data_IF_884608674830
#
_entry.id   IF_884608674830
#
_cell.length_a   1.000
_cell.length_b   1.000
_cell.length_c   1.000
_cell.angle_alpha   90.00
_cell.angle_beta   90.00
_cell.angle_gamma   90.00
#
_symmetry.space_group_name_H-M   'P 1'
#
loop_
_entity.id
_entity.type
_entity.pdbx_description
1 polymer ?
#
# COMPACT_ATOMS: atom_id res chain seq x y z
N UNK A 1 23.90 25.36 -70.40
CA UNK A 1 25.04 26.51 -70.16
C UNK A 1 25.55 24.82 -68.96
N UNK A 2 26.88 25.04 -69.13
CA UNK A 2 27.97 23.88 -68.32
C UNK A 2 27.82 23.84 -66.50
N UNK A 3 27.37 23.20 -65.89
CA UNK A 3 28.49 21.85 -65.53
C UNK A 3 28.88 22.94 -64.12
N UNK A 4 29.12 22.42 -63.09
CA UNK A 4 29.57 22.74 -62.09
C UNK A 4 30.88 21.64 -61.59
N UNK A 5 31.56 22.04 -60.14
CA UNK A 5 32.88 21.50 -60.00
C UNK A 5 32.76 21.29 -58.30
N UNK A 6 33.40 20.06 -58.10
CA UNK A 6 34.12 20.38 -56.18
C UNK A 6 35.15 20.53 -56.46
N UNK A 7 35.86 21.31 -55.49
CA UNK A 7 37.81 20.65 -55.14
C UNK A 7 37.51 21.41 -53.54
N UNK A 8 38.73 20.65 -52.84
CA UNK A 8 39.14 20.40 -51.55
C UNK A 8 40.61 20.82 -51.72
N UNK A 9 41.14 21.04 -50.39
CA UNK A 9 42.85 21.25 -49.91
C UNK A 9 42.62 22.04 -48.78
N UNK A 10 43.21 20.99 -47.61
CA UNK A 10 44.26 19.95 -47.31
C UNK A 10 45.64 19.86 -48.00
N UNK A 11 46.80 19.52 -47.20
CA UNK A 11 47.99 19.35 -46.98
C UNK A 11 48.99 20.43 -46.81
N UNK A 12 50.10 20.71 -46.00
CA UNK A 12 51.19 19.65 -45.30
C UNK A 12 52.35 20.47 -45.05
N UNK A 13 53.13 20.01 -44.16
CA UNK A 13 54.06 19.71 -43.70
C UNK A 13 54.89 18.83 -42.31
N UNK A 14 56.34 18.17 -42.43
CA UNK A 14 55.87 16.98 -41.43
C UNK A 14 57.96 17.38 -40.59
N UNK A 15 57.70 16.45 -39.59
CA UNK A 15 58.74 15.86 -39.43
C UNK A 15 60.03 17.02 -39.24
N UNK A 16 60.95 16.10 -37.66
CA UNK A 16 61.62 15.19 -37.86
C UNK A 16 61.33 13.98 -36.77
N UNK A 17 62.71 12.86 -36.74
CA UNK A 17 62.44 11.77 -36.04
C UNK A 17 63.38 11.58 -35.18
N UNK A 18 62.85 10.79 -33.91
CA UNK A 18 64.32 9.74 -33.31
C UNK A 18 63.46 8.41 -33.15
N UNK A 19 63.74 7.35 -33.62
CA UNK A 19 63.72 5.80 -33.10
C UNK A 19 64.52 5.71 -32.12
N UNK A 20 64.25 4.83 -31.22
CA UNK A 20 65.04 4.24 -30.05
C UNK A 20 63.99 3.19 -29.54
N UNK A 21 63.63 1.85 -29.65
CA UNK A 21 63.73 0.39 -29.62
C UNK A 21 63.46 -0.08 -28.91
N UNK A 22 63.20 -1.70 -29.33
CA UNK A 22 62.13 -2.31 -28.10
C UNK A 22 62.86 -2.85 -27.29
N UNK A 23 62.57 -3.56 -25.88
CA UNK A 23 63.04 -4.45 -25.68
C UNK A 23 62.01 -5.07 -25.07
N UNK A 24 62.26 -6.64 -25.24
CA UNK A 24 61.34 -7.63 -25.58
C UNK A 24 61.51 -8.16 -24.38
N UNK A 25 60.79 -8.32 -23.06
CA UNK A 25 60.51 -8.77 -22.12
C UNK A 25 59.25 -9.72 -21.98
N UNK A 26 59.47 -10.97 -22.58
CA UNK A 26 58.99 -12.31 -22.56
C UNK A 26 58.40 -13.11 -21.55
N UNK A 27 57.08 -12.85 -22.03
CA UNK A 27 55.42 -13.98 -21.46
C UNK A 27 56.14 -14.40 -19.92
N UNK A 28 55.29 -14.01 -18.70
CA UNK A 28 54.09 -15.03 -18.20
C UNK A 28 53.31 -14.76 -17.99
N UNK A 29 51.87 -15.25 -18.56
CA UNK A 29 50.45 -15.47 -18.43
C UNK A 29 49.99 -15.75 -16.97
N UNK A 30 49.57 -14.75 -16.31
CA UNK A 30 48.49 -15.49 -14.58
C UNK A 30 47.28 -14.77 -15.12
N UNK A 31 46.64 -15.59 -15.32
CA UNK A 31 44.93 -15.61 -15.56
C UNK A 31 44.59 -14.87 -14.30
N UNK A 32 44.38 -13.40 -13.93
CA UNK A 32 43.67 -12.97 -12.78
C UNK A 32 42.39 -13.15 -12.89
N UNK A 33 41.59 -14.35 -12.46
CA UNK A 33 40.03 -14.41 -12.71
C UNK A 33 39.76 -13.72 -11.22
N UNK A 34 39.68 -12.40 -11.25
CA UNK A 34 39.16 -11.70 -10.35
C UNK A 34 37.76 -11.97 -10.25
N UNK A 35 37.30 -12.85 -9.61
CA UNK A 35 35.89 -12.91 -9.02
C UNK A 35 35.09 -11.64 -8.75
N UNK A 36 34.56 -10.58 -9.29
CA UNK A 36 33.66 -9.42 -8.84
C UNK A 36 32.84 -9.94 -8.17
N UNK A 37 32.42 -10.70 -6.81
CA UNK A 37 31.43 -11.10 -6.29
C UNK A 37 30.50 -9.70 -6.15
N UNK A 38 29.82 -9.95 -7.01
CA UNK A 38 28.39 -9.06 -7.08
C UNK A 38 27.91 -9.81 -5.82
N UNK A 39 27.93 -9.63 -4.55
CA UNK A 39 27.08 -9.30 -3.34
C UNK A 39 25.70 -9.14 -3.84
N UNK A 40 24.79 -10.10 -4.68
CA UNK A 40 23.55 -9.73 -5.06
C UNK A 40 23.10 -9.53 -3.79
N UNK A 41 22.87 -8.09 -3.39
CA UNK A 41 22.22 -7.52 -2.10
C UNK A 41 21.03 -8.41 -1.70
N UNK A 42 21.03 -9.23 -0.82
CA UNK A 42 19.81 -9.84 -0.42
C UNK A 42 18.89 -8.41 0.13
N UNK A 43 17.54 -8.54 -0.86
CA UNK A 43 16.54 -7.72 -0.87
C UNK A 43 15.66 -8.29 0.67
N UNK A 44 16.25 -8.74 1.31
CA UNK A 44 15.45 -8.94 2.60
C UNK A 44 14.90 -7.55 2.99
N UNK A 45 13.58 -7.42 2.49
CA UNK A 45 12.87 -6.49 2.37
C UNK A 45 12.96 -5.40 3.69
N UNK A 46 13.49 -4.55 3.51
CA UNK A 46 13.33 -3.45 4.47
C UNK A 46 12.50 -2.44 5.04
N UNK A 47 11.16 -2.64 3.72
CA UNK A 47 10.20 -2.41 3.86
C UNK A 47 9.18 -2.48 4.88
N UNK A 48 9.07 -3.22 5.05
CA UNK A 48 8.53 -4.40 6.17
C UNK A 48 9.00 -4.76 7.69
N UNK A 49 10.07 -3.71 7.96
CA UNK A 49 10.60 -3.90 9.34
C UNK A 49 9.57 -3.15 10.01
N UNK A 50 9.04 -3.64 10.80
CA UNK A 50 8.41 -2.53 12.08
C UNK A 50 7.26 -2.34 11.44
N UNK A 51 6.66 -2.58 9.93
CA UNK A 51 5.42 -2.49 9.13
C UNK A 51 4.26 -3.49 9.95
N UNK A 52 3.13 -3.06 9.58
CA UNK A 52 2.22 -3.94 10.38
C UNK A 52 1.54 -4.30 8.45
N UNK A 53 1.16 -3.17 7.90
CA UNK A 53 1.09 -3.03 6.94
C UNK A 53 1.82 -1.88 5.81
N UNK A 54 1.73 -2.10 4.65
CA UNK A 54 2.35 -0.72 3.61
C UNK A 54 1.23 -0.53 2.80
N UNK A 55 1.30 0.69 2.11
CA UNK A 55 0.02 1.29 1.43
C UNK A 55 0.84 2.41 0.51
N UNK A 56 0.87 2.45 -0.61
CA UNK A 56 1.43 2.84 -1.79
C UNK A 56 2.90 3.24 -0.59
N UNK A 57 3.92 2.86 -0.15
CA UNK A 57 4.83 2.81 0.44
C UNK A 57 4.68 3.71 1.46
N UNK A 58 3.67 3.85 2.15
CA UNK A 58 3.45 4.75 2.79
C UNK A 58 3.02 3.08 4.08
N UNK A 59 3.60 3.69 5.37
CA UNK A 59 3.53 2.52 6.52
C UNK A 59 2.63 2.79 7.77
N UNK A 60 1.65 1.80 7.91
CA UNK A 60 1.40 1.38 9.40
C UNK A 60 1.72 0.81 10.13
N UNK A 61 2.96 1.27 11.11
CA UNK A 61 3.61 0.33 12.05
C UNK A 61 2.94 -0.61 12.96
N UNK A 62 3.59 -2.01 13.63
CA UNK A 62 2.96 -2.76 14.19
C UNK A 62 2.78 -1.63 15.99
N UNK A 63 3.60 -0.61 16.00
CA UNK A 63 3.66 -0.24 17.41
C UNK A 63 1.67 0.73 17.27
N UNK A 64 1.49 1.36 15.91
CA UNK A 64 0.25 1.94 15.51
C UNK A 64 -0.82 1.24 15.52
N UNK A 65 -1.04 -0.19 15.06
CA UNK A 65 -1.79 -1.25 15.41
C UNK A 65 -1.89 -1.35 17.01
N UNK A 66 -0.97 -1.91 17.58
CA UNK A 66 -1.18 -2.13 19.10
C UNK A 66 -1.26 -0.92 19.98
N UNK A 67 -1.23 0.48 19.46
CA UNK A 67 -2.24 1.81 20.06
C UNK A 67 -3.16 1.65 19.31
N UNK A 68 -3.97 1.80 18.42
CA UNK A 68 -5.86 1.19 18.10
C UNK A 68 -5.98 -0.17 19.01
N UNK A 69 -5.35 -1.12 18.64
CA UNK A 69 -6.17 -2.55 19.58
C UNK A 69 -6.21 -1.84 21.24
N UNK A 70 -5.11 -1.53 21.70
CA UNK A 70 -5.11 -0.97 23.54
C UNK A 70 -6.23 0.14 23.63
N UNK A 71 -6.17 1.18 22.32
CA UNK A 71 -7.53 2.19 22.50
C UNK A 71 -9.06 1.04 22.88
N UNK A 72 -9.41 0.16 21.81
CA UNK A 72 -10.41 -0.10 21.51
C UNK A 72 -10.43 -1.12 22.84
N UNK A 73 -9.54 -2.12 23.64
CA UNK A 73 -9.21 -2.59 24.88
C UNK A 73 -9.35 -1.85 26.04
N UNK A 74 -9.96 -0.57 26.61
CA UNK A 74 -10.48 0.34 27.22
C UNK A 74 -11.30 0.83 27.37
N UNK A 75 -12.36 0.19 26.20
CA UNK A 75 -13.59 0.82 25.83
C UNK A 75 -14.52 -0.26 27.28
N UNK A 76 -15.39 0.54 27.75
CA UNK A 76 -16.04 -0.35 29.19
C UNK A 76 -17.37 -1.16 27.88
N UNK A 77 -17.19 -2.22 27.93
CA UNK A 77 -17.74 -3.22 27.71
C UNK A 77 -17.33 -4.31 26.19
N UNK A 78 -15.45 -4.03 25.93
CA UNK A 78 -15.35 -4.63 24.86
C UNK A 78 -14.63 -5.87 25.68
N UNK A 79 -15.40 -7.22 24.97
CA UNK A 79 -14.50 -8.27 25.02
C UNK A 79 -14.11 -9.17 24.31
N UNK A 80 -12.39 -9.27 23.94
CA UNK A 80 -11.72 -9.41 22.81
C UNK A 80 -12.04 -10.84 22.67
N UNK A 81 -12.67 -11.82 23.17
CA UNK A 81 -12.72 -13.19 23.03
C UNK A 81 -14.10 -13.42 22.14
N UNK A 82 -14.90 -12.27 23.01
CA UNK A 82 -15.82 -12.49 21.91
C UNK A 82 -15.88 -11.92 20.39
N UNK A 83 -14.98 -10.76 20.60
CA UNK A 83 -14.13 -10.61 18.73
C UNK A 83 -13.41 -11.14 18.65
N UNK A 84 -13.28 -12.67 18.82
CA UNK A 84 -12.62 -13.98 18.16
C UNK A 84 -11.17 -14.14 18.56
N UNK A 85 -10.92 -13.38 19.80
CA UNK A 85 -9.20 -13.56 19.94
C UNK A 85 -8.98 -12.68 19.69
N UNK A 86 -7.42 -12.13 20.62
CA UNK A 86 -6.48 -11.15 19.93
C UNK A 86 -6.26 -11.12 18.97
N UNK A 87 -5.58 -12.53 17.72
CA UNK A 87 -5.01 -12.12 16.64
C UNK A 87 -6.35 -12.16 15.57
N UNK A 88 -7.48 -12.48 16.14
CA UNK A 88 -8.61 -11.94 15.00
C UNK A 88 -8.78 -10.39 15.21
N UNK A 89 -8.92 -9.68 15.76
CA UNK A 89 -9.46 -8.46 16.61
C UNK A 89 -8.01 -7.49 15.74
N UNK A 90 -6.74 -8.01 16.01
CA UNK A 90 -5.91 -7.35 15.13
C UNK A 90 -5.81 -7.00 13.46
N UNK A 91 -6.34 -8.37 13.17
CA UNK A 91 -6.84 -8.44 11.52
C UNK A 91 -8.42 -7.51 11.66
N UNK A 92 -9.10 -7.32 12.12
CA UNK A 92 -10.21 -6.49 12.08
C UNK A 92 -9.80 -4.91 12.28
N UNK A 93 -8.68 -4.65 13.03
CA UNK A 93 -8.19 -3.19 13.20
C UNK A 93 -7.53 -2.99 12.13
N UNK A 94 -6.15 -3.97 11.45
CA UNK A 94 -6.07 -3.84 10.22
C UNK A 94 -6.77 -3.54 9.07
N UNK A 95 -7.66 -4.63 8.96
CA UNK A 95 -8.65 -4.71 7.86
C UNK A 95 -9.04 -3.10 7.49
N UNK A 96 -9.98 -2.95 9.05
CA UNK A 96 -10.42 -1.36 8.94
C UNK A 96 -9.81 -0.20 8.18
N UNK A 97 -8.63 -0.12 8.70
CA UNK A 97 -7.66 0.71 8.26
C UNK A 97 -7.61 0.47 6.93
N UNK A 98 -6.76 -0.36 6.49
CA UNK A 98 -6.80 -0.56 4.92
C UNK A 98 -8.05 -0.21 4.21
N UNK A 99 -9.19 -0.76 4.67
CA UNK A 99 -10.36 -0.13 4.11
C UNK A 99 -10.72 1.55 3.85
N UNK A 100 -10.30 2.12 4.91
CA UNK A 100 -10.18 3.35 5.05
C UNK A 100 -9.12 4.19 3.82
N UNK A 101 -7.85 3.76 4.17
CA UNK A 101 -7.08 4.32 3.28
C UNK A 101 -7.54 4.28 1.57
N UNK A 102 -7.88 2.62 1.34
CA UNK A 102 -8.88 2.88 -0.04
C UNK A 102 -9.93 3.74 -0.20
N UNK A 103 -10.90 3.87 0.85
CA UNK A 103 -11.76 4.64 0.53
C UNK A 103 -11.23 6.29 0.76
N UNK A 104 -10.41 6.90 1.15
CA UNK A 104 -9.53 8.03 1.11
C UNK A 104 -9.11 8.22 -0.27
N UNK A 105 -8.48 7.50 -1.10
CA UNK A 105 -8.28 7.12 -2.22
C UNK A 105 -9.41 7.59 -3.76
N UNK A 106 -10.15 6.98 -3.13
CA UNK A 106 -11.52 6.65 -3.95
C UNK A 106 -11.95 8.10 -4.36
N UNK A 107 -11.88 8.79 -2.35
CA UNK A 107 -12.28 10.03 -2.67
C UNK A 107 -11.96 11.18 -3.16
N UNK A 108 -10.28 11.29 -3.68
CA UNK A 108 -9.41 11.74 -4.15
C UNK A 108 -9.38 11.93 -5.55
N UNK A 109 -9.58 10.30 -5.76
CA UNK A 109 -9.84 10.22 -7.26
C UNK A 109 -11.09 10.80 -7.92
N UNK A 110 -12.25 11.13 -7.63
CA UNK A 110 -13.63 10.82 -7.97
C UNK A 110 -13.79 12.54 -7.72
N UNK A 111 -12.70 13.17 -6.73
CA UNK A 111 -12.90 14.60 -6.31
C UNK A 111 -14.11 14.71 -5.02
N UNK A 112 -14.46 13.93 -4.14
CA UNK A 112 -15.82 13.76 -3.66
C UNK A 112 -14.84 14.38 -2.21
N UNK A 113 -15.70 14.66 -1.23
CA UNK A 113 -15.69 15.57 -0.17
C UNK A 113 -16.38 15.39 0.54
N UNK A 114 -16.44 14.63 1.85
CA UNK A 114 -16.62 14.58 3.05
C UNK A 114 -15.90 15.65 3.88
N UNK A 115 -16.93 16.42 5.29
CA UNK A 115 -16.46 17.23 5.76
C UNK A 115 -16.98 16.91 7.12
N UNK A 116 -16.01 17.14 8.32
CA UNK A 116 -16.45 17.00 9.87
C UNK A 116 -18.05 17.42 10.05
N UNK A 117 -19.07 17.87 9.43
CA UNK A 117 -20.31 18.06 9.43
C UNK A 117 -21.11 17.33 9.26
N UNK A 118 -20.81 16.76 8.04
CA UNK A 118 -21.83 15.46 7.36
C UNK A 118 -21.40 14.57 8.29
N UNK A 119 -19.84 14.25 8.49
CA UNK A 119 -19.57 13.27 9.56
C UNK A 119 -20.67 12.99 10.74
N UNK A 120 -20.56 14.43 11.51
CA UNK A 120 -21.29 14.59 12.45
C UNK A 120 -23.04 14.59 12.39
N UNK A 121 -23.43 15.13 11.38
CA UNK A 121 -25.22 14.71 11.08
C UNK A 121 -25.27 13.49 10.51
N UNK A 122 -25.12 12.99 10.11
CA UNK A 122 -24.63 11.57 9.73
C UNK A 122 -24.71 10.60 11.37
N UNK A 123 -23.71 11.18 12.19
CA UNK A 123 -24.11 10.85 13.37
C UNK A 123 -25.05 10.61 14.22
N UNK A 124 -25.37 11.94 14.29
CA UNK A 124 -26.59 11.98 14.88
C UNK A 124 -28.10 11.31 14.18
N UNK A 125 -27.94 11.32 13.39
CA UNK A 125 -28.75 10.29 12.31
C UNK A 125 -28.78 8.68 12.73
N UNK A 126 -27.59 8.12 12.91
CA UNK A 126 -27.39 7.03 13.14
C UNK A 126 -27.88 7.40 14.84
N UNK A 127 -27.35 7.81 15.71
CA UNK A 127 -27.47 7.99 17.54
C UNK A 127 -29.00 8.23 17.43
N UNK A 128 -29.89 8.51 16.66
CA UNK A 128 -31.32 8.95 16.61
C UNK A 128 -32.40 7.76 16.41
N UNK A 129 -31.35 6.46 16.02
CA UNK A 129 -31.99 5.44 15.50
C UNK A 129 -31.75 4.64 16.90
N UNK A 130 -31.17 4.60 17.68
CA UNK A 130 -30.16 4.21 18.59
C UNK A 130 -31.37 4.78 19.78
N UNK A 131 -31.58 3.26 21.05
CA UNK A 131 -32.28 3.51 22.14
C UNK A 131 -31.86 4.72 22.52
N UNK A 132 -32.38 5.59 23.13
CA UNK A 132 -31.61 6.41 24.04
C UNK A 132 -31.10 7.76 23.71
N UNK A 133 -30.62 7.18 22.23
CA UNK A 133 -29.54 8.18 21.58
C UNK A 133 -28.26 7.60 21.60
N UNK A 134 -28.14 6.93 22.57
CA UNK A 134 -26.08 5.96 22.95
C UNK A 134 -25.93 5.09 22.35
N UNK A 135 -24.26 5.73 21.67
CA UNK A 135 -24.11 4.12 20.79
C UNK A 135 -22.76 2.96 21.53
N UNK A 136 -22.62 4.41 22.47
CA UNK A 136 -20.99 3.81 23.58
C UNK A 136 -21.17 2.25 23.85
N UNK A 137 -22.22 1.33 24.19
CA UNK A 137 -22.45 0.57 24.55
C UNK A 137 -22.16 -0.32 23.64
N UNK A 138 -22.36 0.12 22.20
CA UNK A 138 -22.83 -0.90 20.84
C UNK A 138 -21.35 -0.80 19.66
N UNK A 139 -20.78 0.51 20.00
CA UNK A 139 -19.40 0.68 19.68
C UNK A 139 -18.45 0.07 20.30
N UNK A 140 -18.61 -0.28 21.98
CA UNK A 140 -17.27 -0.86 22.69
C UNK A 140 -18.01 -2.44 22.57
N UNK A 141 -18.55 -2.51 22.11
CA UNK A 141 -19.19 -4.04 21.93
C UNK A 141 -18.45 -4.86 20.52
N UNK A 142 -18.72 -3.59 20.04
CA UNK A 142 -18.24 -3.92 18.50
C UNK A 142 -16.14 -3.73 18.52
N UNK A 143 -15.42 -2.75 19.28
CA UNK A 143 -14.20 -2.76 19.35
C UNK A 143 -14.09 -1.51 18.22
N UNK A 144 -15.39 -0.19 18.17
CA UNK A 144 -14.95 0.95 17.67
C UNK A 144 -14.77 2.04 18.83
N UNK A 145 -13.50 2.45 18.55
CA UNK A 145 -13.43 3.79 19.19
C UNK A 145 -14.23 4.80 18.52
N UNK A 146 -14.22 5.94 18.91
CA UNK A 146 -15.08 7.14 17.89
C UNK A 146 -13.98 7.35 17.27
N UNK A 147 -12.83 7.32 17.03
CA UNK A 147 -12.24 7.68 15.90
C UNK A 147 -12.56 6.92 14.68
N UNK A 148 -12.45 5.18 15.27
CA UNK A 148 -12.75 4.43 13.84
C UNK A 148 -14.52 4.11 13.80
N UNK A 149 -15.04 4.74 14.36
CA UNK A 149 -16.63 4.92 14.01
C UNK A 149 -16.34 6.01 12.66
N UNK A 150 -15.90 7.32 13.34
CA UNK A 150 -15.71 8.47 12.80
C UNK A 150 -15.47 8.24 11.21
N UNK A 151 -14.95 7.48 11.21
CA UNK A 151 -13.64 6.99 9.93
C UNK A 151 -14.80 6.26 9.36
N UNK A 152 -15.46 4.87 9.81
CA UNK A 152 -16.13 4.44 8.96
C UNK A 152 -17.45 4.84 8.59
N UNK A 153 -17.77 6.20 9.03
CA UNK A 153 -19.01 7.02 8.60
C UNK A 153 -18.83 7.55 7.64
N UNK A 154 -17.33 8.09 7.58
CA UNK A 154 -16.32 8.87 6.53
C UNK A 154 -16.71 7.92 5.49
N UNK A 155 -16.00 6.56 5.14
CA UNK A 155 -16.14 5.51 4.12
C UNK A 155 -17.43 5.37 3.83
N UNK A 156 -18.51 5.55 4.97
CA UNK A 156 -19.99 5.09 3.89
C UNK A 156 -21.05 6.59 3.51
N UNK A 157 -20.37 7.81 3.74
CA UNK A 157 -20.51 8.69 3.09
C UNK A 157 -20.07 9.04 1.65
N UNK A 158 -18.28 8.31 1.50
CA UNK A 158 -17.48 8.43 0.40
C UNK A 158 -18.19 7.51 -0.71
N UNK A 159 -18.92 6.02 0.01
CA UNK A 159 -19.32 4.98 -0.64
C UNK A 159 -20.83 5.52 -1.34
N UNK A 160 -21.59 6.45 -0.62
CA UNK A 160 -22.62 7.04 -1.51
C UNK A 160 -22.78 7.99 -2.00
N UNK A 161 -21.55 8.72 -1.98
CA UNK A 161 -21.52 10.20 -2.84
C UNK A 161 -21.10 9.00 -4.33
N UNK A 162 -20.11 8.59 -4.83
CA UNK A 162 -19.47 7.37 -5.50
C UNK A 162 -20.45 6.94 -5.99
N UNK A 163 -21.54 6.20 -5.64
CA UNK A 163 -22.59 5.59 -5.77
C UNK A 163 -23.87 6.16 -6.57
N UNK A 164 -24.19 7.66 -6.12
CA UNK A 164 -24.91 8.79 -6.52
C UNK A 164 -24.28 9.28 -7.79
N UNK A 165 -22.96 9.63 -7.94
CA UNK A 165 -22.26 10.33 -9.17
C UNK A 165 -22.51 9.18 -10.13
N UNK A 166 -21.41 8.28 -9.94
CA UNK A 166 -21.55 7.54 -11.11
C UNK A 166 -22.70 6.26 -11.85
N UNK A 167 -23.48 5.89 -10.48
CA UNK A 167 -24.70 5.34 -10.76
C UNK A 167 -24.46 4.07 -10.39
N UNK A 168 -23.27 3.70 -9.66
CA UNK A 168 -22.98 2.50 -9.19
C UNK A 168 -23.49 1.56 -8.48
N UNK A 169 -23.45 0.45 -8.56
CA UNK A 169 -24.42 -0.45 -7.76
C UNK A 169 -23.17 -0.95 -6.74
N UNK A 170 -23.54 -1.88 -5.83
CA UNK A 170 -22.44 -2.42 -4.57
C UNK A 170 -21.43 -3.25 -5.19
N UNK A 171 -21.58 -3.77 -6.16
CA UNK A 171 -20.63 -5.03 -6.85
C UNK A 171 -20.05 -3.81 -7.83
N UNK A 172 -20.23 -2.56 -8.56
CA UNK A 172 -19.34 -1.59 -9.05
C UNK A 172 -18.43 -0.82 -8.13
N UNK A 173 -18.90 -0.75 -7.09
CA UNK A 173 -18.52 -0.15 -5.80
C UNK A 173 -17.26 -1.16 -5.31
N UNK A 174 -17.70 -2.40 -4.97
CA UNK A 174 -16.57 -3.43 -4.71
C UNK A 174 -15.47 -3.96 -5.70
N UNK A 175 -15.60 -3.92 -6.87
CA UNK A 175 -15.05 -3.96 -7.89
C UNK A 175 -13.98 -3.09 -8.09
N UNK A 176 -14.45 -1.50 -8.02
CA UNK A 176 -13.60 0.08 -8.12
C UNK A 176 -12.46 -0.30 -6.39
N UNK A 177 -12.74 -0.74 -5.42
CA UNK A 177 -12.94 -0.35 -4.15
C UNK A 177 -11.43 -2.03 -4.49
N UNK A 178 -11.68 -3.07 -5.02
CA UNK A 178 -10.72 -3.83 -5.27
C UNK A 178 -9.19 -3.51 -5.74
N UNK A 179 -9.93 -2.54 -7.24
CA UNK A 179 -9.07 -2.67 -8.33
C UNK A 179 -7.86 -1.79 -7.54
N UNK A 180 -8.32 -0.57 -7.13
CA UNK A 180 -7.65 0.42 -6.11
C UNK A 180 -6.56 -0.20 -4.95
N UNK A 181 -7.17 -1.51 -4.24
CA UNK A 181 -6.44 -1.90 -3.72
C UNK A 181 -5.13 -2.63 -4.17
N UNK A 182 -5.54 -3.11 -5.24
CA UNK A 182 -4.63 -3.52 -6.21
C UNK A 182 -3.41 -2.37 -6.63
N UNK A 183 -3.57 -1.07 -7.14
CA UNK A 183 -3.03 -0.06 -7.40
C UNK A 183 -2.14 0.58 -6.64
N UNK A 184 -2.64 0.32 -5.33
CA UNK A 184 -2.23 1.24 -3.96
C UNK A 184 -1.00 0.22 -3.40
N UNK A 185 -1.08 -1.36 -4.28
CA UNK A 185 -0.17 -2.38 -3.77
C UNK A 185 -0.24 -2.27 -2.14
N UNK A 186 -1.45 -2.83 -1.81
CA UNK A 186 -1.13 -3.16 0.24
C UNK A 186 -0.67 -4.56 0.40
N UNK A 187 0.63 -4.65 0.88
CA UNK A 187 1.12 -5.33 1.76
C UNK A 187 1.12 -5.37 2.80
N UNK A 188 0.43 -6.50 3.30
CA UNK A 188 0.38 -7.17 4.64
C UNK A 188 1.37 -7.48 4.99
N UNK A 189 2.18 -7.63 6.63
CA UNK A 189 3.11 -8.19 7.53
C UNK A 189 2.39 -9.45 8.17
N UNK A 190 3.09 -10.75 6.71
CA UNK A 190 2.80 -12.27 7.03
C UNK A 190 2.44 -12.60 8.42
N UNK A 191 2.99 -11.82 8.79
CA UNK A 191 2.53 -12.19 10.54
C UNK A 191 1.17 -12.08 10.90
N UNK A 192 0.15 -11.22 10.50
CA UNK A 192 -1.20 -11.01 10.68
C UNK A 192 -1.91 -11.42 9.47
N UNK A 193 -1.33 -11.50 8.26
CA UNK A 193 -2.11 -12.76 7.56
C UNK A 193 -1.77 -11.98 5.95
N UNK A 194 -3.24 -12.11 4.80
CA UNK A 194 -2.74 -11.80 3.06
C UNK A 194 -4.17 -10.79 3.07
N UNK A 195 -3.68 -9.71 2.67
CA UNK A 195 -4.96 -8.90 2.32
C UNK A 195 -5.56 -9.71 0.82
N UNK A 196 -6.77 -9.12 0.24
CA UNK A 196 -7.54 -10.22 -0.35
C UNK A 196 -8.93 -9.09 -0.97
N UNK A 197 -9.26 -9.87 -1.96
CA UNK A 197 -10.15 -9.73 -3.11
C UNK A 197 -11.19 -9.47 -2.58
N UNK A 198 -11.74 -10.03 -1.02
CA UNK A 198 -12.68 -9.90 -0.47
C UNK A 198 -12.69 -8.48 0.48
N UNK A 199 -11.55 -7.70 0.43
CA UNK A 199 -11.16 -6.22 0.66
C UNK A 199 -11.16 -6.66 2.55
N UNK A 200 -10.01 -7.76 3.18
CA UNK A 200 -10.14 -8.26 4.55
C UNK A 200 -8.97 -8.80 4.45
N UNK A 201 -8.11 -8.27 5.93
CA UNK A 201 -7.03 -9.48 6.29
C UNK A 201 -7.38 -10.67 6.25
N UNK A 202 -7.00 -11.77 5.86
CA UNK A 202 -7.73 -13.05 5.94
C UNK A 202 -6.40 -13.94 6.79
N UNK A 203 -6.21 -14.79 7.59
CA UNK A 203 -5.00 -15.57 7.92
C UNK A 203 -4.78 -16.04 6.99
N UNK A 204 -3.24 -16.39 6.82
CA UNK A 204 -2.86 -16.80 6.38
C UNK A 204 -2.54 -19.10 6.13
N UNK A 205 -3.73 -18.97 5.88
CA UNK A 205 -4.23 -20.49 6.14
C UNK A 205 -4.08 -21.05 4.21
N UNK A 206 -3.31 -20.65 3.41
CA UNK A 206 -2.87 -20.86 2.51
C UNK A 206 -3.92 -21.52 1.63
N UNK A 207 -4.46 -20.85 0.92
CA UNK A 207 -5.82 -21.01 -0.36
C UNK A 207 -6.44 -22.87 0.07
N UNK A 208 -7.49 -22.52 1.23
CA UNK A 208 -8.38 -23.06 1.03
C UNK A 208 -9.63 -23.00 -0.27
N UNK A 209 -9.08 -23.47 -1.35
CA UNK A 209 -9.47 -22.89 -2.90
C UNK A 209 -11.05 -23.37 -3.10
N UNK A 210 -11.77 -22.52 -3.89
CA UNK A 210 -13.37 -23.25 -4.22
C UNK A 210 -13.35 -24.44 -4.43
N UNK A 211 -14.64 -25.11 -3.84
CA UNK A 211 -14.85 -25.99 -4.24
C UNK A 211 -15.13 -26.26 -5.41
N UNK A 212 -14.78 -26.69 -6.43
CA UNK A 212 -15.33 -26.74 -7.64
C UNK A 212 -16.29 -28.02 -8.16
N UNK A 213 -17.18 -27.44 -8.30
CA UNK A 213 -18.78 -27.39 -8.52
C UNK A 213 -18.85 -28.75 -10.40
#
# INVERSE_FOLDING_TARGET
MRAGIVRSAVAETRAPTKRITVSTIRRIVIASLAAASALALTACDSEQIGSAVVIDGDRFTVDDLQNQVERAQRLEGFDVEAAGGMPAFQRTVLTRHIQHEIFLRLAEDEDIQVSEADIDDAIEGISAQAPGGDLDAALAQAGYTEDAFRAGVADQLIAQAFAEENGADNAALTETLVDLGNELGVEVNPRYGTWGDDLAVSADTGSISEPAS
#
